data_IF_081994775048
#
_entry.id   IF_081994775048
#
_cell.length_a   1.000
_cell.length_b   1.000
_cell.length_c   1.000
_cell.angle_alpha   90.00
_cell.angle_beta   90.00
_cell.angle_gamma   90.00
#
_symmetry.space_group_name_H-M   'P 1'
#
loop_
_entity.id
_entity.type
_entity.pdbx_description
1 polymer ?
#
# COMPACT_ATOMS: atom_id res chain seq x y z
N UNK A 1 12.60 12.20 -6.05
CA UNK A 1 13.90 12.09 -7.89
C UNK A 1 13.93 10.65 -7.80
N UNK A 2 14.97 10.29 -6.71
CA UNK A 2 15.58 8.96 -6.86
C UNK A 2 15.07 7.67 -6.47
N UNK A 3 13.57 7.80 -5.73
CA UNK A 3 12.86 6.49 -5.60
C UNK A 3 12.76 5.63 -6.92
N UNK A 4 11.85 6.51 -8.07
CA UNK A 4 11.34 6.26 -8.81
C UNK A 4 11.15 4.74 -9.68
N UNK A 5 13.30 5.11 -10.57
CA UNK A 5 13.88 4.85 -11.01
C UNK A 5 14.49 3.27 -10.13
N UNK A 6 14.29 3.15 -9.21
CA UNK A 6 14.74 1.70 -8.49
C UNK A 6 13.74 0.72 -8.71
N UNK A 7 12.38 0.84 -8.73
CA UNK A 7 11.28 0.43 -8.83
C UNK A 7 10.98 0.26 -10.69
N UNK A 8 11.68 0.41 -11.44
CA UNK A 8 11.24 -0.20 -12.98
C UNK A 8 9.89 0.05 -13.45
N UNK A 9 9.25 1.65 -13.10
CA UNK A 9 7.78 1.73 -12.94
C UNK A 9 8.12 2.85 -14.24
N UNK A 10 7.76 3.21 -15.40
CA UNK A 10 7.56 4.44 -15.93
C UNK A 10 6.66 5.53 -15.43
N UNK A 11 7.31 6.33 -15.40
CA UNK A 11 6.32 7.69 -14.88
C UNK A 11 5.30 8.17 -15.18
N UNK A 12 5.16 7.54 -16.48
CA UNK A 12 4.35 8.25 -17.70
C UNK A 12 2.50 7.53 -16.93
N UNK A 13 2.73 6.40 -16.57
CA UNK A 13 1.56 5.96 -15.61
C UNK A 13 1.11 6.65 -15.02
N UNK A 14 2.11 7.16 -13.74
CA UNK A 14 2.05 8.15 -12.84
C UNK A 14 1.32 9.90 -12.75
N UNK A 15 1.63 10.01 -14.09
CA UNK A 15 1.25 11.39 -14.44
C UNK A 15 0.39 11.37 -15.09
N UNK A 16 -0.74 12.42 -14.57
CA UNK A 16 -2.23 12.80 -15.48
C UNK A 16 -3.45 12.09 -15.74
N UNK A 17 -2.88 11.12 -16.52
CA UNK A 17 -3.66 9.80 -17.01
C UNK A 17 -4.41 9.05 -16.53
N UNK A 18 -3.18 8.44 -15.48
CA UNK A 18 -3.18 6.48 -14.77
C UNK A 18 -3.40 7.49 -13.65
N UNK A 19 -3.74 8.74 -13.07
CA UNK A 19 -3.54 8.09 -11.37
C UNK A 19 -5.13 8.08 -11.20
N UNK A 20 -5.85 8.39 -11.68
CA UNK A 20 -7.21 8.11 -11.51
C UNK A 20 -8.21 6.75 -11.86
N UNK A 21 -6.87 5.49 -11.64
CA UNK A 21 -7.70 3.92 -11.85
C UNK A 21 -7.99 3.37 -10.72
N UNK A 22 -9.16 2.81 -10.70
CA UNK A 22 -9.55 2.37 -9.51
C UNK A 22 -8.77 1.01 -8.68
N UNK A 23 -7.89 0.90 -9.59
CA UNK A 23 -6.10 -0.32 -8.71
C UNK A 23 -5.30 0.42 -8.19
N UNK A 24 -5.48 1.90 -8.04
CA UNK A 24 -4.77 2.80 -7.48
C UNK A 24 -5.78 3.68 -6.65
N UNK A 25 -6.60 2.85 -5.97
CA UNK A 25 -8.44 3.32 -5.01
C UNK A 25 -7.96 2.41 -3.79
N UNK A 26 -7.81 2.94 -2.78
CA UNK A 26 -7.92 2.20 -1.57
C UNK A 26 -8.99 3.11 -0.40
N UNK A 27 -10.04 2.78 -0.20
CA UNK A 27 -10.49 3.26 1.30
C UNK A 27 -10.24 2.51 2.54
N UNK A 28 -10.16 4.07 3.50
CA UNK A 28 -9.49 3.70 4.87
C UNK A 28 -10.38 4.06 5.40
N UNK A 29 -10.19 3.63 6.48
CA UNK A 29 -11.16 4.70 7.83
C UNK A 29 -10.00 5.78 8.21
N UNK A 30 -10.78 6.77 8.54
CA UNK A 30 -9.87 7.86 9.13
C UNK A 30 -7.79 7.96 9.66
N UNK A 31 -8.43 7.06 10.25
CA UNK A 31 -7.18 6.78 11.60
C UNK A 31 -5.98 5.42 10.54
N UNK A 32 -6.60 4.62 9.94
CA UNK A 32 -5.53 4.31 9.00
C UNK A 32 -5.09 4.79 7.69
N UNK A 33 -6.20 6.00 7.32
CA UNK A 33 -6.45 6.30 6.30
C UNK A 33 -4.83 7.76 6.38
N UNK A 34 -4.19 8.01 8.03
CA UNK A 34 -3.28 9.22 8.26
C UNK A 34 -2.47 8.35 8.45
N UNK A 35 -2.41 7.21 8.92
CA UNK A 35 -0.82 6.26 8.88
C UNK A 35 -0.56 5.83 7.65
N UNK A 36 -1.29 5.43 6.98
CA UNK A 36 -0.80 5.38 5.47
C UNK A 36 -0.27 6.07 4.59
N UNK A 37 -0.70 7.68 4.78
CA UNK A 37 -0.43 8.92 4.32
C UNK A 37 1.11 9.37 4.96
N UNK A 38 1.16 8.85 6.14
CA UNK A 38 2.35 9.17 6.77
C UNK A 38 3.07 8.43 6.62
N UNK A 39 3.63 6.98 5.51
CA UNK A 39 4.22 6.14 5.18
C UNK A 39 4.53 5.25 6.67
N UNK A 40 3.59 5.39 7.83
CA UNK A 40 3.83 4.40 8.76
C UNK A 40 2.99 2.98 8.89
N UNK A 41 2.17 2.91 7.90
CA UNK A 41 1.50 1.89 8.02
C UNK A 41 1.15 1.66 6.23
N UNK A 42 1.57 -0.07 6.15
CA UNK A 42 1.30 -0.39 4.62
C UNK A 42 0.82 -1.63 4.37
N UNK A 43 0.46 -2.52 3.36
CA UNK A 43 0.45 -3.91 2.85
C UNK A 43 1.29 -4.24 2.92
N UNK A 44 1.59 -5.54 3.37
CA UNK A 44 2.56 -6.57 2.65
C UNK A 44 2.25 -8.06 2.42
N UNK A 45 2.24 -8.52 0.88
CA UNK A 45 1.97 -9.50 0.09
C UNK A 45 2.35 -10.51 0.88
N UNK A 46 1.02 -11.38 0.95
CA UNK A 46 1.62 -12.70 1.59
C UNK A 46 2.39 -14.13 0.34
N UNK A 47 3.32 -15.02 0.80
CA UNK A 47 3.90 -15.21 -0.36
C UNK A 47 3.05 -16.23 -0.69
N UNK A 48 2.42 -16.95 -2.20
CA UNK A 48 1.72 -18.04 -2.89
C UNK A 48 0.16 -17.05 -2.16
N UNK A 49 -0.09 -16.35 -1.95
CA UNK A 49 -1.97 -15.66 -1.73
C UNK A 49 -2.33 -14.21 -2.79
N UNK A 50 -2.75 -15.12 -3.75
CA UNK A 50 -2.88 -13.04 -4.73
C UNK A 50 -4.37 -12.42 -3.55
N UNK A 51 -4.01 -11.06 -3.43
CA UNK A 51 -4.39 -10.33 -2.80
C UNK A 51 -4.78 -10.56 -1.72
N UNK A 52 -3.82 -10.93 -1.30
CA UNK A 52 -3.58 -11.21 0.73
C UNK A 52 -2.55 -10.45 1.55
N UNK A 53 -2.90 -9.90 2.29
CA UNK A 53 -1.66 -8.84 2.71
C UNK A 53 -1.91 -9.08 4.45
N UNK A 54 -0.43 -8.61 5.34
CA UNK A 54 -0.27 -9.22 6.65
C UNK A 54 -0.05 -6.87 6.31
N UNK A 55 -1.18 -6.16 7.26
CA UNK A 55 -0.89 -5.12 7.67
C UNK A 55 -0.19 -4.75 8.70
N UNK A 56 0.77 -4.09 7.93
CA UNK A 56 2.08 -3.84 9.32
C UNK A 56 2.48 -2.15 9.26
N UNK A 57 2.57 -2.19 10.58
CA UNK A 57 2.96 -0.64 10.82
C UNK A 57 3.59 -0.05 11.82
N UNK A 58 4.93 0.48 11.47
CA UNK A 58 5.59 1.53 12.23
C UNK A 58 4.80 1.73 14.07
N UNK A 59 3.80 1.83 14.43
CA UNK A 59 2.89 1.82 15.20
C UNK A 59 2.37 0.59 15.88
N UNK A 60 2.67 -0.27 16.92
CA UNK A 60 2.51 -1.43 17.35
C UNK A 60 0.67 -1.19 18.04
N UNK A 61 0.20 -0.30 18.63
CA UNK A 61 -1.18 0.61 19.06
C UNK A 61 -1.86 0.08 18.07
N UNK A 62 -1.87 0.96 17.07
CA UNK A 62 -2.34 0.33 16.10
C UNK A 62 -2.87 -0.62 15.21
N UNK A 63 -1.97 -1.80 15.09
CA UNK A 63 -2.22 -3.16 14.75
C UNK A 63 -3.16 -3.73 15.71
N UNK A 64 -3.26 -3.46 16.97
CA UNK A 64 -3.63 -3.49 18.67
C UNK A 64 -5.26 -3.66 17.93
N UNK A 65 -5.73 -2.67 17.71
CA UNK A 65 -6.89 -1.78 17.28
C UNK A 65 -7.68 -2.98 16.01
N UNK A 66 -6.88 -3.42 15.47
CA UNK A 66 -7.04 -4.10 14.31
C UNK A 66 -7.92 -5.42 14.56
N UNK A 67 -9.14 -5.93 14.11
CA UNK A 67 -9.92 -7.17 14.22
C UNK A 67 -8.72 -8.28 13.98
N UNK A 68 -8.05 -7.95 12.65
CA UNK A 68 -7.12 -9.10 12.28
C UNK A 68 -6.15 -8.11 11.59
N UNK A 69 -4.64 -8.56 11.57
CA UNK A 69 -3.93 -8.09 11.35
C UNK A 69 -3.06 -8.45 9.47
N UNK A 70 -3.76 -9.79 9.24
CA UNK A 70 -4.65 -10.21 7.98
C UNK A 70 -5.47 -10.07 7.35
N UNK A 71 -5.75 -9.43 6.11
CA UNK A 71 -6.29 -8.63 5.16
C UNK A 71 -6.85 -9.61 3.73
N UNK A 72 -7.80 -9.91 3.21
CA UNK A 72 -7.72 -10.67 1.53
C UNK A 72 -8.80 -9.69 1.05
N UNK A 73 -8.55 -8.62 0.06
CA UNK A 73 -9.20 -8.43 -0.85
C UNK A 73 -9.83 -9.71 -1.73
N UNK A 74 -11.64 -8.72 -1.36
CA UNK A 74 -12.77 -9.91 -2.41
C UNK A 74 -13.46 -9.22 -3.16
N UNK A 75 -13.78 -9.11 -4.39
CA UNK A 75 -14.41 -8.80 -5.05
C UNK A 75 -15.52 -9.43 -5.93
N UNK A 76 -16.77 -9.12 -5.83
CA UNK A 76 -17.52 -10.27 -6.47
C UNK A 76 -17.77 -10.01 -8.09
N UNK A 77 -17.63 -8.88 -8.42
CA UNK A 77 -17.41 -8.86 -9.88
C UNK A 77 -15.69 -7.69 -10.26
N UNK A 78 -14.81 -8.69 -10.34
CA UNK A 78 -13.48 -7.76 -10.84
C UNK A 78 -13.33 -7.27 -12.09
N UNK A 79 -14.68 -7.59 -12.94
CA UNK A 79 -14.17 -7.06 -14.64
C UNK A 79 -15.04 -5.48 -14.36
N UNK A 80 -15.78 -4.91 -13.68
CA UNK A 80 -16.40 -3.79 -13.47
C UNK A 80 -15.67 -3.18 -12.16
N UNK A 81 -15.07 -3.58 -11.22
CA UNK A 81 -14.63 -3.21 -10.19
C UNK A 81 -13.33 -4.02 -10.15
N UNK A 82 -11.99 -3.14 -10.45
CA UNK A 82 -10.54 -4.20 -10.14
C UNK A 82 -10.15 -3.85 -8.73
N UNK A 83 -9.81 -5.00 -8.58
CA UNK A 83 -9.17 -4.84 -6.68
C UNK A 83 -8.32 -3.67 -6.74
N UNK A 84 -7.45 -3.15 -5.66
CA UNK A 84 -6.05 -2.45 -5.31
C UNK A 84 -4.94 -3.64 -5.95
N UNK A 85 -4.15 -2.88 -6.89
CA UNK A 85 -2.93 -3.54 -7.62
C UNK A 85 -1.61 -3.84 -6.71
N UNK A 86 -1.51 -5.33 -6.93
CA UNK A 86 -0.40 -5.67 -5.99
C UNK A 86 1.02 -4.50 -6.07
N UNK A 87 1.07 -4.37 -7.27
CA UNK A 87 2.09 -3.70 -8.07
C UNK A 87 2.33 -2.20 -7.02
N UNK A 88 1.12 -1.11 -7.06
CA UNK A 88 1.25 0.28 -6.54
C UNK A 88 0.99 -0.47 -5.03
N UNK A 89 0.65 -1.12 -4.38
CA UNK A 89 0.32 -1.27 -2.91
C UNK A 89 1.99 -1.78 -2.69
N UNK A 90 2.85 -2.77 -3.52
CA UNK A 90 4.42 -3.08 -3.47
C UNK A 90 5.30 -1.27 -3.33
N UNK A 91 4.91 -0.56 -4.29
CA UNK A 91 5.24 0.49 -4.05
C UNK A 91 5.41 1.24 -3.04
N UNK A 92 4.20 1.51 -2.28
CA UNK A 92 3.74 2.33 -1.44
C UNK A 92 4.67 1.32 -0.13
N UNK A 93 4.41 0.20 0.27
CA UNK A 93 5.68 -0.52 0.76
C UNK A 93 6.52 -0.48 0.95
N UNK A 94 7.76 -0.10 -0.18
CA UNK A 94 8.89 0.10 -0.74
C UNK A 94 9.13 1.67 0.30
N UNK A 95 8.38 2.27 -0.06
CA UNK A 95 8.22 3.52 0.22
C UNK A 95 8.50 3.93 1.50
N UNK A 96 7.78 3.00 2.65
CA UNK A 96 7.28 3.31 3.94
C UNK A 96 8.59 2.66 4.70
N UNK A 97 9.42 1.40 3.97
CA UNK A 97 10.64 0.69 4.84
C UNK A 97 11.56 1.77 3.90
N UNK A 98 11.61 2.77 2.93
CA UNK A 98 12.92 3.70 3.09
C UNK A 98 12.67 4.88 4.26
N UNK A 99 11.30 5.14 4.39
CA UNK A 99 11.25 6.34 5.41
C UNK A 99 11.47 6.12 6.54
N UNK A 100 10.84 4.85 6.94
CA UNK A 100 11.19 4.02 7.85
C UNK A 100 13.43 4.11 8.49
N UNK A 101 14.03 3.63 6.87
CA UNK A 101 15.57 3.44 7.38
C UNK A 101 15.95 4.40 7.75
N UNK A 102 15.63 5.95 6.69
CA UNK A 102 16.07 7.00 6.46
C UNK A 102 15.42 7.52 8.12
N UNK A 103 14.18 8.14 8.43
CA UNK A 103 14.24 8.40 10.02
C UNK A 103 14.46 7.67 11.14
N UNK A 104 15.00 6.16 11.16
CA UNK A 104 15.76 5.89 12.22
C UNK A 104 17.07 6.09 12.19
N UNK A 105 17.78 6.88 11.27
CA UNK A 105 19.24 7.38 11.61
C UNK A 105 19.24 8.83 11.84
N UNK A 106 18.54 9.25 12.26
CA UNK A 106 18.29 10.20 13.59
C UNK A 106 18.48 10.29 15.01
#
# INVERSE_FOLDING_TARGET
WAMVCMIGIQMEELNSTGIHRLENTLTLCSGLFEYFNRLTLWLQAVKDQPHTYVVVSTSPATLRRLPSCIVTFTMPDPEALPLPSPAYLAIHAACCQIARMLGAAD
#
